data_IF_615046216283
#
_entry.id   IF_615046216283
#
_cell.length_a   1.000
_cell.length_b   1.000
_cell.length_c   1.000
_cell.angle_alpha   90.00
_cell.angle_beta   90.00
_cell.angle_gamma   90.00
#
_symmetry.space_group_name_H-M   'P 1'
#
loop_
_entity.id
_entity.type
_entity.pdbx_description
1 polymer ?
#
# COMPACT_ATOMS: atom_id res chain seq x y z
N UNK A 1 -13.07 1.08 -25.51
CA UNK A 1 -11.78 1.05 -25.19
C UNK A 1 -11.75 -0.31 -24.48
N UNK A 2 -10.58 -0.78 -24.60
CA UNK A 2 -9.56 -1.76 -23.56
C UNK A 2 -9.23 -1.21 -22.76
N UNK A 3 -9.83 -1.93 -21.23
CA UNK A 3 -8.84 -1.57 -19.90
C UNK A 3 -7.76 -1.92 -19.61
N UNK A 4 -6.52 -1.71 -19.56
CA UNK A 4 -5.57 -2.68 -18.89
C UNK A 4 -5.89 -2.27 -17.23
N UNK A 5 -4.99 -3.21 -16.95
CA UNK A 5 -5.15 -3.38 -15.12
C UNK A 5 -4.70 -2.27 -14.83
N UNK A 6 -3.67 -1.46 -14.92
CA UNK A 6 -3.34 -0.40 -14.20
C UNK A 6 -4.19 0.74 -14.58
N UNK A 7 -5.25 1.33 -15.56
CA UNK A 7 -6.57 1.34 -15.52
C UNK A 7 -7.36 1.34 -14.98
N UNK A 8 -7.66 -0.11 -14.41
CA UNK A 8 -8.40 -0.63 -13.20
C UNK A 8 -8.20 -0.11 -12.11
N UNK A 9 -6.64 -0.17 -11.71
CA UNK A 9 -6.00 0.28 -10.25
C UNK A 9 -5.77 1.50 -10.19
N UNK A 10 -6.02 2.13 -11.10
CA UNK A 10 -5.98 3.97 -10.62
C UNK A 10 -7.16 3.96 -10.45
N UNK A 11 -8.70 3.54 -10.55
CA UNK A 11 -9.83 3.38 -10.44
C UNK A 11 -10.11 2.69 -9.12
N UNK A 12 -9.44 1.81 -8.08
CA UNK A 12 -9.98 1.31 -7.28
C UNK A 12 -10.75 1.37 -6.29
N UNK A 13 -10.97 2.94 -5.98
CA UNK A 13 -11.45 3.89 -5.08
C UNK A 13 -12.83 4.17 -5.64
N UNK A 14 -13.59 3.88 -6.69
CA UNK A 14 -14.25 4.20 -7.34
C UNK A 14 -15.01 2.76 -8.03
N UNK A 15 -16.67 2.81 -7.86
CA UNK A 15 -17.37 1.61 -8.30
C UNK A 15 -16.93 1.62 -10.13
N UNK A 16 -16.57 1.00 -10.45
CA UNK A 16 -16.34 0.66 -11.78
C UNK A 16 -17.39 -0.65 -12.34
N UNK A 17 -17.94 -0.13 -13.40
CA UNK A 17 -18.97 -1.15 -14.22
C UNK A 17 -17.73 -2.26 -15.13
N UNK A 18 -17.96 -3.36 -15.09
CA UNK A 18 -16.82 -4.10 -16.50
C UNK A 18 -18.06 -4.88 -16.96
N UNK A 19 -17.48 -5.00 -18.33
CA UNK A 19 -18.27 -6.06 -19.65
C UNK A 19 -17.07 -6.79 -20.48
N UNK A 20 -16.99 -7.49 -20.84
CA UNK A 20 -16.32 -7.88 -21.77
C UNK A 20 -17.09 -8.07 -22.55
N UNK A 21 -16.19 -7.76 -24.30
CA UNK A 21 -17.09 -7.51 -25.41
C UNK A 21 -16.09 -8.15 -26.46
N UNK A 22 -16.06 -9.11 -27.01
CA UNK A 22 -15.51 -9.48 -27.87
C UNK A 22 -13.84 -9.96 -27.53
N UNK A 23 -13.87 -10.75 -26.42
CA UNK A 23 -12.55 -11.32 -25.38
C UNK A 23 -12.15 -9.97 -24.74
N UNK A 24 -12.65 -8.69 -24.86
CA UNK A 24 -11.72 -7.38 -24.31
C UNK A 24 -12.16 -7.20 -22.97
N UNK A 25 -11.87 -6.73 -21.75
CA UNK A 25 -12.49 -5.76 -21.02
C UNK A 25 -12.61 -4.93 -21.31
N UNK A 26 -13.65 -4.38 -20.84
CA UNK A 26 -14.36 -2.84 -20.76
C UNK A 26 -15.21 -2.41 -19.86
N UNK A 27 -15.27 -1.11 -19.64
CA UNK A 27 -15.48 0.01 -18.26
C UNK A 27 -16.37 0.98 -18.57
N UNK A 28 -17.51 0.80 -17.60
CA UNK A 28 -18.45 1.97 -18.39
C UNK A 28 -19.29 2.29 -18.97
N UNK A 29 -19.38 1.22 -20.35
CA UNK A 29 -20.01 1.41 -20.94
C UNK A 29 -21.35 0.32 -20.86
N UNK A 30 -22.46 0.93 -20.75
CA UNK A 30 -23.73 -0.15 -20.79
C UNK A 30 -23.65 -1.09 -21.50
N UNK A 31 -24.39 -1.75 -20.81
CA UNK A 31 -24.08 -3.98 -21.87
C UNK A 31 -25.18 -4.35 -21.03
N UNK A 32 -25.60 -5.37 -21.57
CA UNK A 32 -26.99 -6.73 -20.64
C UNK A 32 -25.72 -7.44 -19.74
N UNK A 33 -24.60 -7.71 -19.94
CA UNK A 33 -24.05 -8.28 -18.78
C UNK A 33 -22.70 -7.61 -18.06
N UNK A 34 -23.13 -6.13 -17.12
CA UNK A 34 -22.10 -5.88 -16.53
C UNK A 34 -21.81 -6.45 -15.45
N UNK A 35 -20.34 -6.68 -15.08
CA UNK A 35 -20.32 -6.99 -12.82
C UNK A 35 -19.81 -5.30 -12.76
N UNK A 36 -19.99 -5.29 -11.72
CA UNK A 36 -19.66 -3.76 -10.76
C UNK A 36 -18.52 -4.24 -9.98
N UNK A 37 -17.58 -3.72 -10.35
CA UNK A 37 -16.40 -4.00 -9.07
C UNK A 37 -16.67 -2.58 -7.91
N UNK A 38 -16.90 -2.95 -6.59
CA UNK A 38 -17.68 -1.73 -6.04
C UNK A 38 -16.11 -1.47 -5.33
N UNK A 39 -16.45 0.00 -5.15
CA UNK A 39 -14.81 0.94 -4.79
C UNK A 39 -13.95 0.21 -3.85
N UNK A 40 -12.96 -0.28 -3.43
CA UNK A 40 -11.69 -0.41 -2.19
C UNK A 40 -11.17 0.36 -1.89
N UNK A 41 -11.00 0.84 -0.93
CA UNK A 41 -10.16 1.41 0.30
C UNK A 41 -9.00 0.84 0.99
N UNK A 42 -8.23 1.09 0.10
CA UNK A 42 -6.83 0.31 0.76
C UNK A 42 -6.73 0.73 2.52
N UNK A 43 -7.56 2.02 2.87
CA UNK A 43 -7.50 2.01 4.74
C UNK A 43 -8.44 1.58 5.29
N UNK A 44 -9.30 0.45 4.33
CA UNK A 44 -10.06 -0.43 5.28
C UNK A 44 -9.78 -1.77 5.45
N UNK A 45 -8.50 -2.41 4.61
CA UNK A 45 -7.85 -3.38 4.90
C UNK A 45 -7.09 -3.42 6.25
N UNK A 46 -7.17 -4.89 6.29
CA UNK A 46 -6.73 -5.02 7.81
C UNK A 46 -7.65 -4.55 9.38
N UNK A 47 -6.95 -4.74 10.61
CA UNK A 47 -7.66 -4.02 11.56
C UNK A 47 -7.40 -2.62 12.13
N UNK A 48 -8.40 -1.83 12.09
CA UNK A 48 -8.68 -0.16 12.29
C UNK A 48 -7.80 0.17 14.02
N UNK A 49 -8.08 -0.75 14.51
CA UNK A 49 -7.67 -0.56 16.11
C UNK A 49 -5.69 -0.44 15.92
N UNK A 50 -5.20 -1.32 15.22
CA UNK A 50 -3.87 -1.65 14.96
C UNK A 50 -3.51 -0.20 14.11
N UNK A 51 -3.90 0.48 12.98
CA UNK A 51 -3.34 1.74 12.33
C UNK A 51 -3.81 2.93 13.40
N UNK A 52 -4.59 2.84 14.57
CA UNK A 52 -4.79 3.67 14.90
C UNK A 52 -3.89 3.80 16.54
N UNK A 53 -3.86 2.79 17.06
CA UNK A 53 -2.74 2.87 18.42
C UNK A 53 -1.26 2.62 17.16
N UNK A 54 -1.12 2.36 16.00
CA UNK A 54 0.22 3.06 15.16
C UNK A 54 0.03 4.53 14.75
N UNK A 55 -0.66 5.34 15.04
CA UNK A 55 -0.84 6.67 14.20
C UNK A 55 -0.52 6.29 12.44
N UNK A 56 -1.24 5.16 11.88
CA UNK A 56 -0.95 5.07 10.62
C UNK A 56 -2.10 5.07 9.65
N UNK A 57 -2.21 5.43 8.29
CA UNK A 57 -2.87 5.78 7.66
C UNK A 57 -3.44 3.97 7.17
N UNK A 58 -2.65 3.43 6.84
CA UNK A 58 -2.41 1.95 6.74
C UNK A 58 -2.23 0.70 7.18
N UNK A 59 -3.11 -0.37 7.34
CA UNK A 59 -2.57 -1.44 7.91
C UNK A 59 -1.49 -2.14 7.31
N UNK A 60 -0.79 -1.58 6.93
CA UNK A 60 0.73 -2.17 5.87
C UNK A 60 2.26 -1.69 6.64
N UNK A 61 2.68 -3.19 7.25
CA UNK A 61 4.01 -3.17 7.66
C UNK A 61 5.36 -3.37 6.39
N UNK A 62 6.01 -2.06 6.44
CA UNK A 62 7.01 -2.35 5.49
C UNK A 62 8.38 -3.08 6.42
N UNK A 63 8.74 -4.46 6.56
CA UNK A 63 9.07 -5.46 7.70
C UNK A 63 10.81 -5.04 7.69
N UNK A 64 11.41 -5.39 8.32
CA UNK A 64 12.92 -4.99 8.98
C UNK A 64 13.23 -5.43 7.71
N UNK A 65 14.46 -5.84 7.64
CA UNK A 65 15.38 -6.40 6.34
C UNK A 65 16.56 -6.43 7.53
N UNK A 66 17.59 -7.48 8.24
CA UNK A 66 18.44 -7.11 8.87
C UNK A 66 19.97 -6.54 8.17
N UNK A 67 20.82 -5.83 9.10
CA UNK A 67 22.11 -5.29 8.37
C UNK A 67 22.15 -4.12 7.43
N UNK A 68 20.69 -3.41 8.00
CA UNK A 68 20.77 -1.96 7.56
C UNK A 68 20.35 -2.02 6.12
N UNK A 69 19.55 -3.15 5.77
CA UNK A 69 18.92 -3.29 4.34
C UNK A 69 17.58 -2.32 4.65
N UNK A 70 16.61 -2.95 5.70
CA UNK A 70 15.42 -1.93 5.69
C UNK A 70 16.63 -0.99 6.40
N UNK A 71 16.39 0.64 5.87
CA UNK A 71 17.46 1.61 6.39
C UNK A 71 16.25 2.85 6.92
N UNK A 72 16.96 3.46 8.22
CA UNK A 72 16.36 4.58 8.57
C UNK A 72 15.21 5.70 7.34
N UNK A 73 16.25 5.83 6.04
CA UNK A 73 15.31 6.51 5.15
C UNK A 73 14.29 5.88 4.40
N UNK A 74 14.55 4.60 4.85
CA UNK A 74 13.10 3.17 4.12
C UNK A 74 11.77 3.62 5.05
N UNK A 75 12.12 3.69 6.42
CA UNK A 75 11.33 3.78 7.57
C UNK A 75 10.45 4.87 7.50
N UNK A 76 11.39 6.23 7.46
CA UNK A 76 10.87 7.21 7.60
C UNK A 76 9.77 7.67 6.14
N UNK A 77 10.12 6.85 5.38
CA UNK A 77 9.52 7.34 3.62
C UNK A 77 7.77 6.03 4.02
N UNK A 78 8.39 5.20 4.62
CA UNK A 78 7.26 4.59 4.66
C UNK A 78 5.97 5.35 5.76
N UNK A 79 7.04 5.68 6.56
CA UNK A 79 5.89 6.48 7.45
C UNK A 79 4.97 7.42 7.33
N UNK A 80 5.58 8.18 6.23
CA UNK A 80 5.19 9.07 5.10
C UNK A 80 4.17 8.85 4.25
N UNK A 81 4.31 7.97 3.50
CA UNK A 81 3.32 6.92 2.72
C UNK A 81 2.37 6.90 3.78
N UNK A 82 2.26 6.86 5.22
CA UNK A 82 0.85 6.18 5.89
C UNK A 82 0.98 4.69 6.58
N UNK A 83 2.34 4.02 6.29
CA UNK A 83 2.44 3.01 6.22
C UNK A 83 3.39 2.59 7.82
N UNK A 84 3.81 1.88 8.43
CA UNK A 84 4.39 1.10 9.85
C UNK A 84 5.92 0.77 9.26
N UNK A 85 6.75 1.26 9.33
CA UNK A 85 8.40 1.00 8.64
C UNK A 85 9.01 0.50 10.22
N UNK A 86 9.49 -0.70 9.90
CA UNK A 86 10.92 -1.41 10.71
C UNK A 86 12.23 -1.12 9.96
N UNK A 87 12.92 -0.24 11.26
CA UNK A 87 14.25 -0.47 10.99
C UNK A 87 15.00 -1.74 10.84
N UNK A 88 15.75 -2.27 10.34
CA UNK A 88 16.57 -3.42 10.10
C UNK A 88 17.93 -3.70 10.82
N UNK A 89 17.88 -3.16 12.26
CA UNK A 89 19.08 -3.20 13.07
C UNK A 89 20.40 -4.48 13.55
N UNK A 90 19.33 -5.53 13.56
CA UNK A 90 20.02 -6.29 13.81
C UNK A 90 21.67 -6.88 12.93
N UNK A 91 22.33 -7.15 13.55
CA UNK A 91 24.17 -7.09 13.04
C UNK A 91 24.76 -5.95 12.82
N UNK A 92 23.94 -4.55 12.96
CA UNK A 92 25.15 -3.41 12.76
C UNK A 92 25.76 -3.36 14.43
N UNK A 93 26.50 -2.06 14.21
CA UNK A 93 27.23 -1.52 15.42
C UNK A 93 26.19 -0.60 15.87
N UNK A 94 26.40 -0.81 17.82
CA UNK A 94 25.46 0.01 18.14
C UNK A 94 25.59 1.61 17.46
N UNK A 95 26.73 2.13 17.96
CA UNK A 95 26.82 3.05 17.20
C UNK A 95 26.29 3.56 16.15
N UNK A 96 25.94 2.90 15.24
CA UNK A 96 25.03 3.14 14.29
C UNK A 96 23.54 2.72 14.05
N UNK A 97 23.15 2.39 15.15
CA UNK A 97 22.11 1.87 15.17
C UNK A 97 21.72 3.44 15.76
N UNK A 98 22.43 3.24 17.06
CA UNK A 98 21.92 5.25 17.60
C UNK A 98 21.87 5.84 16.50
N UNK A 99 22.48 6.36 15.55
CA UNK A 99 22.60 7.24 14.37
C UNK A 99 21.09 6.77 13.95
N UNK A 100 20.82 5.61 13.42
CA UNK A 100 19.74 5.39 12.54
C UNK A 100 18.08 5.36 13.34
N UNK A 101 18.41 5.39 14.78
CA UNK A 101 17.30 5.91 15.43
C UNK A 101 17.33 7.43 15.75
N UNK A 102 18.22 8.05 15.33
CA UNK A 102 18.50 9.49 15.95
C UNK A 102 18.35 9.75 14.32
N UNK A 103 18.02 9.26 13.51
CA UNK A 103 17.65 10.17 11.92
C UNK A 103 16.22 10.01 11.66
N UNK A 104 15.72 8.67 12.25
CA UNK A 104 14.19 8.20 12.20
C UNK A 104 13.22 8.79 13.24
N UNK A 105 13.49 9.82 14.26
CA UNK A 105 12.90 10.73 15.48
C UNK A 105 12.87 12.40 15.08
#
# INVERSE_FOLDING_TARGET
MSLSVDQVLDRVRENVGLFVRDGSLRADEQGARSVTLPAIYPEWLGDAAFAQAQGARFNYVVGEMARGIATPKMVIEAVRAGCVGFYGSAGLKPETIEEGVREIK
#
